data_IF_344273627625
#
_entry.id   IF_344273627625
#
_cell.length_a   1.000
_cell.length_b   1.000
_cell.length_c   1.000
_cell.angle_alpha   90.00
_cell.angle_beta   90.00
_cell.angle_gamma   90.00
#
_symmetry.space_group_name_H-M   'P 1'
#
loop_
_entity.id
_entity.type
_entity.pdbx_description
1 polymer ?
#
# COMPACT_ATOMS: atom_id res chain seq x y z
N UNK A 1 0.21 16.84 9.76
CA UNK A 1 -0.49 16.48 8.21
C UNK A 1 1.22 15.98 7.76
N UNK A 2 1.15 14.75 7.46
CA UNK A 2 2.70 14.16 6.25
C UNK A 2 2.52 13.98 5.23
N UNK A 3 3.41 13.96 4.61
CA UNK A 3 3.83 14.13 2.95
C UNK A 3 2.93 13.46 2.57
N UNK A 4 2.60 12.38 2.55
CA UNK A 4 1.62 11.60 1.48
C UNK A 4 0.13 12.11 1.73
N UNK A 5 -0.09 13.01 2.77
CA UNK A 5 -1.13 13.85 2.88
C UNK A 5 -1.25 15.06 1.56
N UNK A 6 0.16 15.55 1.52
CA UNK A 6 0.05 16.99 1.01
C UNK A 6 -0.04 16.50 -0.10
N UNK A 7 0.70 15.20 -0.34
CA UNK A 7 0.48 14.45 -2.35
C UNK A 7 -1.11 14.32 -2.80
N UNK A 8 -1.68 13.71 -1.90
CA UNK A 8 -3.14 13.50 -2.00
C UNK A 8 -3.93 14.64 -2.01
N UNK A 9 -3.88 15.84 -1.83
CA UNK A 9 -4.42 16.78 -1.80
C UNK A 9 -3.86 18.01 -2.62
N UNK A 10 -2.51 17.67 -3.20
CA UNK A 10 -2.46 18.09 -4.69
C UNK A 10 -2.86 17.20 -5.63
N UNK A 11 -3.86 16.24 -5.47
CA UNK A 11 -4.29 15.65 -6.46
C UNK A 11 -3.59 14.29 -6.65
N UNK A 12 -2.44 13.97 -6.23
CA UNK A 12 -1.69 12.93 -6.34
C UNK A 12 -2.02 11.41 -6.13
N UNK A 13 -2.42 10.67 -6.45
CA UNK A 13 -2.43 9.04 -5.85
C UNK A 13 -1.38 8.35 -5.95
N UNK A 14 -1.22 7.95 -4.53
CA UNK A 14 -0.02 7.40 -4.23
C UNK A 14 -0.92 5.49 -4.19
N UNK A 15 0.39 4.57 -4.84
CA UNK A 15 -0.12 3.37 -4.86
C UNK A 15 1.14 2.43 -3.96
N UNK A 16 0.65 1.46 -3.59
CA UNK A 16 1.98 0.37 -2.83
C UNK A 16 2.51 -0.49 -3.41
N UNK A 17 3.66 -0.34 -3.94
CA UNK A 17 4.53 -1.59 -4.80
C UNK A 17 4.45 -2.60 -4.45
N UNK A 18 3.28 -3.09 -3.26
CA UNK A 18 3.88 -4.61 -2.52
C UNK A 18 2.94 -5.29 -2.17
N UNK A 19 2.52 -6.24 -2.29
CA UNK A 19 1.66 -7.25 -1.18
C UNK A 19 2.06 -8.32 -0.76
N UNK A 20 1.22 -8.85 0.62
CA UNK A 20 1.73 -10.06 1.57
C UNK A 20 0.47 -10.02 2.13
N UNK A 21 0.16 -11.36 2.29
CA UNK A 21 -0.79 -12.13 3.32
C UNK A 21 -0.85 -11.17 4.60
N UNK A 22 0.36 -10.73 5.43
CA UNK A 22 0.20 -9.65 6.28
C UNK A 22 -0.08 -8.68 6.52
N UNK A 23 0.21 -8.20 4.68
CA UNK A 23 -0.64 -6.50 5.00
C UNK A 23 -1.63 -6.68 4.78
N UNK A 24 -2.28 -7.18 4.20
CA UNK A 24 -4.09 -7.95 4.14
C UNK A 24 -3.92 -8.57 5.31
N UNK A 25 -4.20 -9.10 6.14
CA UNK A 25 -4.55 -9.95 7.43
C UNK A 25 -4.47 -8.96 8.72
N UNK A 26 -3.64 -8.09 8.60
CA UNK A 26 -2.86 -7.75 9.95
C UNK A 26 -3.68 -6.24 10.69
N UNK A 27 -4.20 -5.92 9.51
CA UNK A 27 -5.33 -4.68 9.72
C UNK A 27 -4.15 -3.26 9.29
N UNK A 28 -2.25 -3.87 8.38
CA UNK A 28 -1.17 -2.56 7.81
C UNK A 28 -1.87 -1.59 7.17
N UNK A 29 -2.59 -2.88 5.91
CA UNK A 29 -2.40 -2.15 4.14
C UNK A 29 -4.02 -1.33 5.05
N UNK A 30 -5.24 -1.46 5.93
CA UNK A 30 -5.96 -0.32 6.16
C UNK A 30 -5.70 1.23 6.95
N UNK A 31 -4.44 0.46 8.01
CA UNK A 31 -3.59 1.71 8.48
C UNK A 31 -3.09 2.54 7.10
N UNK A 32 -2.32 2.14 6.23
CA UNK A 32 -1.95 2.22 5.50
C UNK A 32 -3.01 3.77 4.37
N UNK A 33 -4.30 3.09 4.00
CA UNK A 33 -5.13 4.00 3.46
C UNK A 33 -5.14 4.87 4.52
N UNK A 34 -5.63 4.95 5.87
CA UNK A 34 -6.21 5.90 6.86
C UNK A 34 -5.51 7.17 6.96
N UNK A 35 -3.85 6.74 7.42
CA UNK A 35 -3.01 7.74 8.16
C UNK A 35 -1.74 7.95 6.51
N UNK A 36 -2.04 7.21 5.51
CA UNK A 36 -0.74 7.45 4.67
C UNK A 36 -1.67 7.89 3.30
N UNK A 37 -2.67 7.78 3.04
CA UNK A 37 -3.50 8.35 1.77
C UNK A 37 -3.10 7.38 0.65
N UNK A 38 -2.90 5.80 0.81
CA UNK A 38 -2.51 5.14 -0.37
C UNK A 38 -4.16 4.66 -0.56
N UNK A 39 -4.13 4.76 -2.36
CA UNK A 39 -5.43 4.91 -2.99
C UNK A 39 -5.58 3.55 -3.85
N UNK A 40 -4.40 2.91 -3.89
CA UNK A 40 -4.06 1.72 -4.84
C UNK A 40 -2.90 0.90 -4.66
N UNK A 41 -2.69 -0.54 -5.17
CA UNK A 41 -1.72 -1.61 -5.01
C UNK A 41 -1.81 -2.07 -6.21
N UNK A 42 -0.22 -2.39 -6.60
CA UNK A 42 -0.06 -3.30 -7.58
C UNK A 42 1.14 -4.50 -7.33
N UNK A 43 1.21 -5.12 -7.96
CA UNK A 43 1.25 -6.44 -8.01
C UNK A 43 2.41 -6.64 -9.30
N UNK A 44 3.34 -7.69 -9.30
CA UNK A 44 4.01 -8.33 -10.36
C UNK A 44 4.43 -9.41 -10.00
N UNK A 45 4.86 -10.51 -10.83
CA UNK A 45 5.18 -11.96 -10.53
C UNK A 45 5.96 -12.19 -9.66
N UNK A 46 7.01 -11.46 -9.61
CA UNK A 46 8.45 -11.73 -8.60
C UNK A 46 7.64 -11.11 -7.09
N UNK A 47 6.95 -10.07 -7.16
CA UNK A 47 6.47 -9.78 -5.70
C UNK A 47 5.12 -10.60 -5.32
N UNK A 48 4.44 -11.20 -5.81
CA UNK A 48 3.58 -12.65 -5.74
C UNK A 48 4.01 -13.59 -5.03
N UNK A 49 4.72 -13.96 -6.02
CA UNK A 49 6.08 -15.44 -5.69
C UNK A 49 6.64 -14.85 -4.58
N UNK A 50 7.00 -14.31 -4.34
CA UNK A 50 7.58 -13.88 -2.59
C UNK A 50 6.58 -13.91 -1.60
N UNK A 51 5.36 -13.10 -1.74
CA UNK A 51 4.07 -13.05 -0.82
C UNK A 51 3.76 -14.60 -0.96
N UNK A 52 4.02 -15.57 -1.59
CA UNK A 52 3.31 -17.06 -1.49
C UNK A 52 4.02 -17.66 -0.79
N UNK A 53 5.71 -17.69 -0.69
CA UNK A 53 6.88 -18.55 -0.57
C UNK A 53 7.10 -17.88 0.95
N UNK A 54 6.61 -16.72 1.50
CA UNK A 54 6.74 -16.33 3.22
C UNK A 54 5.52 -16.25 3.98
#
# INVERSE_FOLDING_TARGET
MNATHRLHEAGQSLWLDNITRRLLTSGTLRRYIDEFSITGLISNPTIFDHAIRR
#
